data_IF_256800009849
#
_entry.id   IF_256800009849
#
_cell.length_a   1.000
_cell.length_b   1.000
_cell.length_c   1.000
_cell.angle_alpha   90.00
_cell.angle_beta   90.00
_cell.angle_gamma   90.00
#
_symmetry.space_group_name_H-M   'P 1'
#
loop_
_entity.id
_entity.type
_entity.pdbx_description
1 polymer ?
#
# COMPACT_ATOMS: atom_id res chain seq x y z
N UNK A 1 9.77 15.55 -6.12
CA UNK A 1 9.44 15.25 -7.13
C UNK A 1 9.14 13.57 -6.87
N UNK A 2 7.77 12.90 -7.38
CA UNK A 2 7.23 11.61 -6.67
C UNK A 2 7.51 11.08 -8.18
N UNK A 3 7.81 10.14 -8.34
CA UNK A 3 7.99 8.93 -9.74
C UNK A 3 6.80 7.98 -9.24
N UNK A 4 6.19 7.01 -10.25
CA UNK A 4 5.48 5.53 -9.79
C UNK A 4 5.88 4.98 -11.09
N UNK A 5 6.04 3.39 -10.86
CA UNK A 5 6.05 2.31 -11.89
C UNK A 5 4.90 1.65 -11.51
N UNK A 6 4.60 1.27 -12.65
CA UNK A 6 3.09 -0.59 -12.19
C UNK A 6 3.92 -1.15 -13.31
N UNK A 7 3.70 -2.40 -13.03
CA UNK A 7 4.21 -3.67 -13.45
C UNK A 7 3.44 -5.04 -13.07
N UNK A 8 2.77 -5.59 -14.33
CA UNK A 8 2.27 -6.84 -13.64
C UNK A 8 3.36 -8.25 -13.30
N UNK A 9 3.48 -9.10 -12.12
CA UNK A 9 4.25 -9.99 -11.67
C UNK A 9 3.42 -11.03 -11.51
N UNK A 10 3.70 -11.92 -12.62
CA UNK A 10 2.76 -13.43 -12.32
C UNK A 10 1.11 -12.76 -11.96
N UNK A 11 0.59 -13.45 -10.95
CA UNK A 11 -0.74 -12.83 -10.02
C UNK A 11 -0.77 -11.56 -9.29
N UNK A 12 0.33 -11.00 -9.83
CA UNK A 12 0.14 -9.58 -8.57
C UNK A 12 0.48 -8.48 -9.41
N UNK A 13 -0.24 -7.28 -9.07
CA UNK A 13 0.15 -6.05 -9.71
C UNK A 13 1.31 -5.38 -8.43
N UNK A 14 2.76 -5.05 -8.91
CA UNK A 14 3.66 -4.28 -8.41
C UNK A 14 3.50 -2.85 -8.80
N UNK A 15 3.19 -2.03 -7.97
CA UNK A 15 3.15 -0.43 -7.94
C UNK A 15 4.58 0.24 -7.17
N UNK A 16 5.43 0.61 -7.63
CA UNK A 16 6.75 1.06 -6.96
C UNK A 16 6.29 2.97 -7.68
N UNK A 17 6.95 3.22 -6.18
CA UNK A 17 6.70 4.83 -5.38
C UNK A 17 8.16 5.15 -5.14
N UNK A 18 8.50 6.13 -6.02
CA UNK A 18 9.87 6.76 -5.20
C UNK A 18 9.57 8.11 -4.99
N UNK A 19 10.13 8.58 -3.45
CA UNK A 19 9.79 9.75 -3.43
C UNK A 19 11.28 10.44 -3.43
N UNK A 20 11.89 11.56 -2.71
CA UNK A 20 12.29 12.63 -2.15
C UNK A 20 12.95 12.55 -0.95
N UNK A 21 11.27 12.49 0.31
CA UNK A 21 11.21 12.51 1.27
C UNK A 21 12.15 10.90 1.67
N UNK A 22 12.95 10.89 2.31
CA UNK A 22 13.62 10.05 3.12
C UNK A 22 13.16 9.08 3.95
N UNK A 23 11.81 9.99 4.72
CA UNK A 23 10.95 9.63 6.11
C UNK A 23 10.06 8.03 5.87
N UNK A 24 10.85 7.06 5.94
CA UNK A 24 10.02 5.91 6.09
C UNK A 24 8.65 6.05 6.74
N UNK A 25 7.25 5.63 5.86
CA UNK A 25 5.84 5.76 6.32
C UNK A 25 6.00 4.66 7.79
N UNK A 26 5.33 5.01 8.90
CA UNK A 26 5.16 4.14 9.93
C UNK A 26 3.45 4.01 10.29
N UNK A 27 3.18 2.26 9.96
CA UNK A 27 1.48 2.29 10.23
C UNK A 27 1.18 3.05 11.41
N UNK A 28 -0.05 3.47 12.06
CA UNK A 28 -0.48 3.95 13.23
C UNK A 28 -1.58 2.52 13.13
N UNK A 29 -2.04 2.83 14.78
CA UNK A 29 -3.14 1.78 14.66
C UNK A 29 -4.41 2.10 14.12
N UNK A 30 -5.25 1.31 13.42
CA UNK A 30 -6.36 2.20 13.01
C UNK A 30 -7.02 2.91 14.35
N UNK A 31 -8.14 3.79 13.83
CA UNK A 31 -8.44 4.60 14.64
C UNK A 31 -9.73 5.00 13.76
N UNK A 32 -10.98 5.47 14.28
CA UNK A 32 -12.33 5.72 13.55
C UNK A 32 -12.32 7.55 14.11
N UNK A 33 -11.81 7.45 14.79
CA UNK A 33 -12.31 8.88 15.06
C UNK A 33 -10.62 9.96 14.75
N UNK A 34 -9.99 9.24 14.30
CA UNK A 34 -8.79 10.48 13.61
C UNK A 34 -9.08 10.73 12.17
N UNK A 35 -9.01 11.67 11.87
CA UNK A 35 -8.71 12.43 10.85
C UNK A 35 -7.33 12.11 9.72
N UNK A 36 -7.74 11.06 8.54
CA UNK A 36 -6.58 11.08 7.84
C UNK A 36 -5.42 10.21 8.41
N UNK A 37 -4.01 10.02 8.18
CA UNK A 37 -3.03 9.30 8.18
C UNK A 37 -2.88 7.46 8.62
N UNK A 38 -4.17 7.00 7.41
CA UNK A 38 -4.77 5.85 7.18
C UNK A 38 -3.96 5.55 6.23
N UNK A 39 -3.62 6.23 5.62
CA UNK A 39 -3.05 5.37 3.64
C UNK A 39 -1.91 4.28 3.87
N UNK A 40 -1.18 3.89 4.70
CA UNK A 40 -0.31 3.00 5.34
C UNK A 40 -1.47 2.20 5.48
N UNK A 41 -2.29 2.39 6.64
CA UNK A 41 -2.79 0.99 7.45
C UNK A 41 -3.83 0.63 5.78
N UNK A 42 -4.60 1.40 4.88
CA UNK A 42 -5.14 0.91 3.88
C UNK A 42 -4.19 0.21 3.25
N UNK A 43 -2.87 0.39 2.94
CA UNK A 43 -2.20 -0.29 1.67
C UNK A 43 -2.09 -1.66 2.23
N UNK A 44 -1.63 -1.62 3.82
CA UNK A 44 -1.33 -2.48 4.58
C UNK A 44 -2.43 -3.42 4.66
N UNK A 45 -3.65 -3.12 4.19
CA UNK A 45 -4.49 -4.46 4.32
C UNK A 45 -5.63 -4.71 3.17
N UNK A 46 -4.51 -4.28 1.82
CA UNK A 46 -4.85 -4.86 0.03
C UNK A 46 -3.86 -5.45 -0.61
N UNK A 47 -2.77 -4.78 -0.18
CA UNK A 47 -1.29 -5.51 -0.26
C UNK A 47 -0.93 -6.86 0.45
N UNK A 48 -0.67 -7.75 -0.20
CA UNK A 48 -0.33 -8.94 -0.72
C UNK A 48 1.34 -9.08 0.19
N UNK A 49 2.14 -7.53 -0.15
CA UNK A 49 2.97 -7.26 0.36
C UNK A 49 3.39 -5.98 0.29
N UNK A 50 4.34 -5.89 1.38
CA UNK A 50 4.39 -4.18 1.33
C UNK A 50 5.87 -4.11 1.50
N UNK A 51 6.75 -3.44 1.02
CA UNK A 51 8.58 -3.31 1.42
C UNK A 51 8.58 -1.38 0.97
N UNK A 52 9.06 -1.11 2.30
CA UNK A 52 9.76 0.61 2.46
C UNK A 52 11.13 0.41 2.77
N UNK A 53 11.95 1.09 1.73
CA UNK A 53 13.16 1.26 1.67
C UNK A 53 14.00 2.46 1.58
N UNK A 54 14.37 3.10 2.79
CA UNK A 54 15.46 4.38 2.14
C UNK A 54 16.64 4.13 1.21
N UNK A 55 16.37 5.11 0.41
CA UNK A 55 17.45 5.67 -1.35
C UNK A 55 18.11 6.53 -0.38
N UNK A 56 19.60 6.79 -1.28
CA UNK A 56 20.62 7.92 -1.19
C UNK A 56 19.40 9.05 -1.06
N UNK A 57 18.68 9.51 -2.37
CA UNK A 57 17.59 10.05 -2.58
C UNK A 57 16.24 10.14 -2.01
N UNK A 58 15.49 9.79 -0.80
CA UNK A 58 14.72 9.75 -0.70
C UNK A 58 14.26 8.25 0.05
N UNK A 59 13.16 7.80 -0.61
CA UNK A 59 12.52 6.43 -0.48
C UNK A 59 11.42 5.77 -1.52
N UNK A 60 12.06 4.39 -1.34
CA UNK A 60 10.91 3.71 -2.76
C UNK A 60 10.12 2.74 -1.56
N UNK A 61 8.98 2.64 -1.98
CA UNK A 61 8.09 1.83 -2.09
C UNK A 61 7.43 1.41 -2.29
N UNK A 62 6.80 -0.28 -2.48
CA UNK A 62 6.96 -1.28 -3.32
C UNK A 62 5.51 -2.13 -2.48
N UNK A 63 4.52 -1.67 -3.36
CA UNK A 63 3.42 -2.85 -2.87
C UNK A 63 3.04 -3.85 -3.65
N UNK A 64 2.96 -4.60 -3.18
CA UNK A 64 1.73 -6.02 -4.22
C UNK A 64 0.68 -6.28 -4.34
N UNK A 65 0.06 -5.97 -5.15
CA UNK A 65 -1.32 -6.28 -4.93
C UNK A 65 -1.97 -7.65 -5.99
N UNK A 66 -2.54 -8.37 -5.49
CA UNK A 66 -3.15 -9.14 -5.80
C UNK A 66 -4.14 -8.74 -7.13
N UNK A 67 -3.49 -9.53 -8.75
CA UNK A 67 -3.90 -8.82 -9.50
C UNK A 67 -5.53 -9.47 -9.87
N UNK A 68 -5.83 -10.78 -8.94
CA UNK A 68 -7.47 -11.59 -9.43
C UNK A 68 -7.69 -11.20 -7.82
N UNK A 69 -8.85 -11.15 -7.95
CA UNK A 69 -10.12 -11.48 -6.06
C UNK A 69 -9.63 -12.56 -6.04
N UNK A 70 -9.22 -12.75 -4.78
CA UNK A 70 -9.08 -14.10 -3.84
C UNK A 70 -10.42 -14.28 -3.64
N UNK A 71 -11.38 -15.91 -3.49
CA UNK A 71 -12.29 -16.32 -3.65
C UNK A 71 -12.48 -16.04 -2.20
N UNK A 72 -11.58 -15.81 -1.35
CA UNK A 72 -12.00 -15.37 0.01
C UNK A 72 -11.90 -13.97 0.80
N UNK A 73 -11.11 -13.41 -0.36
CA UNK A 73 -10.69 -11.58 0.00
C UNK A 73 -11.86 -10.86 -0.09
N UNK A 74 -12.91 -10.57 0.52
CA UNK A 74 -13.97 -9.75 0.77
C UNK A 74 -12.86 -8.53 0.82
N UNK A 75 -13.14 -7.74 0.10
CA UNK A 75 -12.92 -6.33 -0.11
C UNK A 75 -13.55 -5.57 -0.26
N UNK A 76 -13.88 -4.82 1.09
CA UNK A 76 -15.11 -4.50 1.89
C UNK A 76 -16.67 -4.70 1.44
N UNK A 77 -17.71 -5.49 2.01
CA UNK A 77 -18.69 -6.31 1.15
C UNK A 77 -19.64 -6.24 2.34
N UNK A 78 -19.71 -5.04 3.68
CA UNK A 78 -20.70 -5.13 4.92
C UNK A 78 -22.05 -4.74 4.35
N UNK A 79 -23.18 -5.52 4.06
CA UNK A 79 -24.37 -4.68 3.71
C UNK A 79 -25.14 -4.15 4.82
N UNK A 80 -25.31 -2.69 4.08
CA UNK A 80 -25.92 -2.18 5.44
C UNK A 80 -27.48 -3.03 5.86
N UNK A 81 -27.24 -3.28 6.91
CA UNK A 81 -29.36 -3.63 7.28
C UNK A 81 -29.79 -2.49 7.43
#
# INVERSE_FOLDING_TARGET
>A
MTASDLRITGDTVEVVVWDCDPVLPVARAADAGRVGQHGLEIVMAVAQGFEAQREPVGKRITARIALMDDAGGAIAGRQPR
#
